data_IF_925031004504
#
_entry.id   IF_925031004504
#
_cell.length_a   1.000
_cell.length_b   1.000
_cell.length_c   1.000
_cell.angle_alpha   90.00
_cell.angle_beta   90.00
_cell.angle_gamma   90.00
#
_symmetry.space_group_name_H-M   'P 1'
#
loop_
_entity.id
_entity.type
_entity.pdbx_description
1 polymer ?
#
# COMPACT_ATOMS: atom_id res chain seq x y z
N UNK A 1 -23.13 14.88 -7.35
CA UNK A 1 -22.58 15.42 -6.86
C UNK A 1 -22.71 16.92 -7.63
N UNK A 2 -23.34 18.17 -6.85
CA UNK A 2 -23.97 19.05 -7.78
C UNK A 2 -22.86 20.48 -8.29
N UNK A 3 -21.99 20.14 -7.75
CA UNK A 3 -20.48 21.34 -7.90
C UNK A 3 -19.23 20.85 -9.00
N UNK A 4 -18.52 21.99 -8.96
CA UNK A 4 -17.64 21.45 -10.05
C UNK A 4 -16.77 21.71 -9.49
N UNK A 5 -15.68 20.82 -9.53
CA UNK A 5 -14.19 21.04 -8.89
C UNK A 5 -13.12 21.11 -10.06
N UNK A 6 -12.21 21.49 -9.36
CA UNK A 6 -10.72 21.73 -10.21
C UNK A 6 -9.52 21.50 -8.92
N UNK A 7 -8.40 20.60 -10.09
CA UNK A 7 -6.96 20.56 -9.11
C UNK A 7 -6.19 20.60 -10.00
N UNK A 8 -4.72 20.90 -10.22
CA UNK A 8 -3.74 20.57 -10.56
C UNK A 8 -3.01 18.80 -10.01
N UNK A 9 -3.13 17.93 -11.39
CA UNK A 9 -3.29 16.70 -11.18
C UNK A 9 -1.34 16.06 -11.30
N UNK A 10 -0.78 16.53 -11.64
CA UNK A 10 0.79 17.01 -11.70
C UNK A 10 1.62 17.90 -11.00
N UNK A 11 2.47 17.05 -10.06
CA UNK A 11 3.79 17.96 -9.79
C UNK A 11 4.03 19.33 -10.68
N UNK A 12 4.41 20.56 -9.94
CA UNK A 12 4.81 21.74 -10.58
C UNK A 12 5.94 21.45 -10.93
N UNK A 13 7.38 21.85 -11.63
CA UNK A 13 8.19 22.25 -12.56
C UNK A 13 9.00 20.89 -13.35
N UNK A 14 7.49 20.60 -14.12
CA UNK A 14 7.78 19.17 -15.28
C UNK A 14 8.01 20.16 -16.36
N UNK A 15 8.29 19.99 -17.62
CA UNK A 15 7.83 20.27 -18.94
C UNK A 15 6.14 20.70 -19.03
N UNK A 16 5.00 20.03 -18.86
CA UNK A 16 3.52 19.97 -18.92
C UNK A 16 3.25 19.32 -17.43
N UNK A 17 2.49 20.63 -17.23
CA UNK A 17 1.55 20.19 -15.89
C UNK A 17 -0.18 19.80 -16.47
N UNK A 18 -1.08 19.10 -15.38
CA UNK A 18 -2.38 18.64 -15.91
C UNK A 18 -3.31 19.03 -15.21
N UNK A 19 -4.43 20.14 -15.79
CA UNK A 19 -5.24 20.43 -14.77
C UNK A 19 -6.50 19.50 -15.04
N UNK A 20 -6.89 19.33 -13.86
CA UNK A 20 -8.49 18.37 -13.80
C UNK A 20 -9.48 19.23 -13.45
N UNK A 21 -10.65 19.44 -14.48
CA UNK A 21 -12.06 20.12 -14.04
C UNK A 21 -12.82 18.88 -14.30
N UNK A 22 -13.79 18.73 -12.98
CA UNK A 22 -15.18 17.60 -12.46
C UNK A 22 -16.21 18.00 -12.67
N UNK A 23 -17.38 17.53 -12.82
CA UNK A 23 -18.81 18.33 -12.92
C UNK A 23 -19.79 18.64 -13.39
N UNK A 24 -20.64 18.80 -13.43
CA UNK A 24 -21.98 19.73 -14.21
C UNK A 24 -21.82 20.77 -14.98
N UNK A 25 -20.78 22.07 -14.60
CA UNK A 25 -20.77 23.23 -15.29
C UNK A 25 -18.82 22.88 -15.86
N UNK A 26 -18.34 21.39 -16.04
CA UNK A 26 -17.18 21.76 -16.89
C UNK A 26 -17.14 22.12 -18.25
N UNK A 27 -18.03 21.59 -19.25
CA UNK A 27 -17.86 22.23 -20.43
C UNK A 27 -18.16 23.51 -20.87
N UNK A 28 -18.88 24.42 -19.61
CA UNK A 28 -19.01 25.79 -19.91
C UNK A 28 -17.78 26.42 -19.10
N UNK A 29 -16.96 25.75 -18.37
CA UNK A 29 -15.64 26.05 -17.86
C UNK A 29 -14.90 26.10 -18.71
N UNK A 30 -14.55 24.80 -19.27
CA UNK A 30 -13.29 24.41 -20.42
C UNK A 30 -13.81 25.76 -21.23
N UNK A 31 -14.93 26.00 -21.91
CA UNK A 31 -15.43 26.99 -23.13
C UNK A 31 -14.64 28.00 -22.81
N UNK A 32 -15.17 27.94 -21.44
CA UNK A 32 -14.73 30.36 -21.11
C UNK A 32 -13.27 30.10 -21.19
N UNK A 33 -12.43 29.26 -20.51
CA UNK A 33 -11.03 29.17 -20.79
C UNK A 33 -10.35 28.90 -21.63
N UNK A 34 -10.62 28.07 -22.57
CA UNK A 34 -9.53 27.42 -23.58
C UNK A 34 -10.75 27.74 -25.43
N UNK A 35 -9.87 28.19 -26.29
CA UNK A 35 -10.19 28.78 -27.06
C UNK A 35 -10.34 27.88 -28.36
N UNK A 36 -10.21 26.67 -28.11
CA UNK A 36 -9.85 25.39 -29.25
C UNK A 36 -11.00 24.34 -29.11
N UNK A 37 -11.23 23.71 -29.93
CA UNK A 37 -12.42 22.77 -29.91
C UNK A 37 -12.85 21.64 -28.53
N UNK A 38 -13.50 21.47 -27.98
CA UNK A 38 -14.02 20.79 -26.97
C UNK A 38 -15.56 19.28 -27.14
N UNK A 39 -14.74 18.87 -28.51
CA UNK A 39 -15.80 17.58 -28.64
C UNK A 39 -15.30 16.33 -27.90
N UNK A 40 -15.96 15.72 -27.68
CA UNK A 40 -15.42 14.53 -26.66
C UNK A 40 -14.50 13.48 -26.92
N UNK A 41 -13.52 13.10 -26.31
CA UNK A 41 -12.77 12.90 -26.56
C UNK A 41 -11.40 13.19 -27.52
N UNK A 42 -11.48 14.40 -28.06
CA UNK A 42 -10.88 14.79 -29.55
C UNK A 42 -9.42 15.96 -28.61
N UNK A 43 -8.77 15.46 -28.25
CA UNK A 43 -7.15 16.30 -28.10
C UNK A 43 -7.25 17.71 -28.95
N UNK A 44 -7.62 18.80 -28.56
CA UNK A 44 -7.38 19.94 -29.44
C UNK A 44 -6.30 20.78 -28.85
N UNK A 45 -5.86 21.90 -29.60
CA UNK A 45 -4.77 22.42 -29.22
C UNK A 45 -5.41 23.72 -29.53
N UNK A 46 -5.09 24.59 -28.52
CA UNK A 46 -5.65 25.94 -28.30
C UNK A 46 -5.08 27.05 -27.54
N UNK A 47 -4.83 28.12 -26.62
CA UNK A 47 -5.10 29.16 -25.77
C UNK A 47 -5.70 29.03 -25.07
N UNK A 48 -5.15 29.24 -23.45
CA UNK A 48 -5.55 29.58 -22.08
C UNK A 48 -6.05 30.80 -22.29
N UNK A 49 -7.37 31.34 -21.79
CA UNK A 49 -7.37 32.89 -21.91
C UNK A 49 -7.94 33.34 -20.56
N UNK A 50 -7.35 34.43 -20.33
CA UNK A 50 -7.82 35.42 -19.19
C UNK A 50 -9.02 35.93 -19.57
N UNK A 51 -9.90 36.69 -18.39
CA UNK A 51 -10.93 37.44 -19.00
C UNK A 51 -11.01 38.36 -19.61
N UNK A 52 -9.89 39.05 -19.59
CA UNK A 52 -9.53 40.15 -20.81
C UNK A 52 -9.41 39.83 -22.15
N UNK A 53 -9.05 38.19 -22.33
CA UNK A 53 -9.24 37.60 -23.55
C UNK A 53 -7.38 37.52 -23.79
N UNK A 54 -6.47 38.05 -23.15
CA UNK A 54 -5.27 38.17 -23.23
C UNK A 54 -4.55 36.48 -22.65
N UNK A 55 -3.92 35.98 -23.54
CA UNK A 55 -3.28 34.60 -23.82
C UNK A 55 -2.30 34.21 -22.28
N UNK A 56 -3.00 33.20 -21.28
CA UNK A 56 -2.52 33.09 -20.45
C UNK A 56 -1.50 31.86 -20.41
N UNK A 57 -1.77 31.04 -21.49
CA UNK A 57 -0.60 29.82 -22.28
C UNK A 57 -1.42 29.15 -23.54
N UNK A 58 -0.51 28.31 -23.85
CA UNK A 58 -0.90 27.84 -25.22
C UNK A 58 -0.53 26.67 -24.93
N UNK A 59 -2.06 25.51 -25.39
CA UNK A 59 -2.18 24.59 -24.33
C UNK A 59 -3.20 23.27 -25.45
N UNK A 60 -3.09 22.62 -24.49
CA UNK A 60 -3.75 21.27 -25.17
C UNK A 60 -5.20 20.86 -23.81
N UNK A 61 -6.42 20.61 -24.45
CA UNK A 61 -7.47 20.23 -23.56
C UNK A 61 -7.96 18.94 -24.57
N UNK A 62 -8.57 18.15 -23.92
CA UNK A 62 -9.47 17.10 -23.39
C UNK A 62 -11.19 17.36 -23.02
N UNK A 63 -11.83 17.02 -23.04
CA UNK A 63 -13.03 17.06 -22.57
C UNK A 63 -13.95 15.38 -22.80
N UNK A 64 -14.13 14.78 -21.67
CA UNK A 64 -14.89 13.49 -20.99
C UNK A 64 -16.65 14.00 -21.04
N UNK A 65 -17.07 13.59 -21.93
CA UNK A 65 -18.51 13.81 -21.69
C UNK A 65 -18.94 12.70 -20.39
N UNK A 66 -19.75 12.58 -19.40
CA UNK A 66 -19.95 11.84 -18.59
C UNK A 66 -21.64 10.28 -19.54
N UNK A 67 -21.04 9.28 -19.14
CA UNK A 67 -20.50 8.66 -17.99
C UNK A 67 -19.40 8.63 -18.71
N UNK A 68 -18.96 8.64 -19.77
CA UNK A 68 -17.50 7.96 -19.90
C UNK A 68 -16.17 8.80 -19.75
N UNK A 69 -16.35 9.16 -18.68
CA UNK A 69 -15.28 9.55 -17.71
C UNK A 69 -14.46 9.03 -16.71
N UNK A 70 -13.32 9.66 -16.05
CA UNK A 70 -13.43 8.75 -14.61
C UNK A 70 -13.85 9.19 -13.62
N UNK A 71 -14.23 10.11 -13.89
CA UNK A 71 -15.49 10.49 -11.70
C UNK A 71 -16.58 10.01 -12.60
N UNK A 72 -16.70 9.75 -13.90
CA UNK A 72 -18.25 9.32 -14.05
C UNK A 72 -19.35 10.51 -14.46
N UNK A 73 -18.42 11.41 -14.28
CA UNK A 73 -19.14 13.23 -14.45
C UNK A 73 -18.88 13.58 -15.89
N UNK A 74 -19.33 14.62 -16.11
CA UNK A 74 -18.35 15.05 -17.54
C UNK A 74 -17.19 15.74 -16.80
N UNK A 75 -16.06 15.91 -17.40
CA UNK A 75 -14.80 16.36 -17.18
C UNK A 75 -13.95 16.43 -18.14
N UNK A 76 -13.00 17.43 -17.54
CA UNK A 76 -11.93 17.85 -18.97
C UNK A 76 -10.41 17.93 -18.53
N UNK A 77 -9.58 17.72 -19.18
CA UNK A 77 -8.06 18.29 -18.94
C UNK A 77 -7.48 19.13 -19.50
N UNK A 78 -6.86 19.61 -18.88
CA UNK A 78 -5.91 20.99 -19.79
C UNK A 78 -4.35 20.65 -19.68
N UNK A 79 -4.11 20.76 -20.49
CA UNK A 79 -2.43 20.39 -20.54
C UNK A 79 -1.73 22.04 -21.06
N UNK A 80 -0.81 22.26 -19.50
CA UNK A 80 -0.39 23.32 -19.71
C UNK A 80 1.10 23.33 -19.38
N UNK A 81 1.79 24.44 -19.84
CA UNK A 81 3.28 24.25 -19.79
C UNK A 81 3.24 24.33 -18.48
N UNK A 82 4.37 23.36 -17.37
CA UNK A 82 4.30 22.72 -15.98
C UNK A 82 5.26 23.91 -15.01
N UNK A 83 5.47 25.44 -15.58
CA UNK A 83 6.22 26.44 -14.83
C UNK A 83 5.05 26.62 -13.90
N UNK A 84 5.91 27.09 -12.65
CA UNK A 84 5.07 27.61 -11.28
C UNK A 84 4.27 28.76 -11.90
N UNK A 85 4.72 29.77 -12.98
CA UNK A 85 4.26 30.80 -12.86
C UNK A 85 2.87 30.67 -13.94
N UNK A 86 3.01 29.88 -14.81
CA UNK A 86 2.19 29.39 -15.86
C UNK A 86 1.17 28.66 -14.87
N UNK A 87 1.02 27.59 -13.87
CA UNK A 87 0.47 27.03 -13.72
C UNK A 87 -0.66 27.52 -12.36
N UNK A 88 -0.23 28.53 -11.59
CA UNK A 88 -0.64 29.69 -10.76
C UNK A 88 -1.77 30.44 -11.38
N UNK A 89 -1.02 31.20 -12.62
CA UNK A 89 -2.19 31.42 -13.53
C UNK A 89 -3.14 31.35 -14.06
N UNK A 90 -3.50 29.99 -14.49
CA UNK A 90 -4.69 29.14 -15.00
C UNK A 90 -5.34 28.45 -14.21
N UNK A 91 -4.51 28.70 -12.78
CA UNK A 91 -5.66 28.19 -11.22
C UNK A 91 -6.15 28.98 -10.74
N UNK A 92 -5.72 30.41 -11.02
CA UNK A 92 -6.39 32.06 -10.38
C UNK A 92 -7.27 31.93 -11.87
N UNK A 93 -6.75 31.88 -12.72
CA UNK A 93 -8.33 31.92 -13.87
C UNK A 93 -9.70 31.27 -13.47
N UNK A 94 -9.53 29.91 -13.46
CA UNK A 94 -10.29 29.01 -12.57
C UNK A 94 -11.25 29.28 -11.61
N UNK A 95 -10.56 29.77 -10.84
CA UNK A 95 -11.04 30.39 -9.08
C UNK A 95 -12.13 31.48 -9.92
N UNK A 96 -11.80 32.14 -10.48
CA UNK A 96 -12.80 33.22 -11.00
C UNK A 96 -14.32 32.93 -11.55
N UNK A 97 -14.17 31.36 -11.79
CA UNK A 97 -15.58 30.69 -12.23
C UNK A 97 -16.22 30.46 -11.39
N UNK A 98 -17.94 29.85 -11.39
CA UNK A 98 -18.08 29.02 -9.70
C UNK A 98 -17.95 27.67 -9.87
N UNK A 99 -16.65 27.59 -9.72
CA UNK A 99 -16.04 26.29 -9.50
C UNK A 99 -15.03 26.46 -8.45
N UNK A 100 -14.36 25.25 -7.52
CA UNK A 100 -14.29 24.91 -6.20
C UNK A 100 -12.93 24.60 -6.22
N UNK A 101 -11.84 24.83 -5.81
CA UNK A 101 -10.49 23.78 -5.66
C UNK A 101 -11.28 22.14 -5.13
N UNK A 102 -11.09 21.05 -5.84
CA UNK A 102 -10.94 19.88 -5.13
C UNK A 102 -10.08 19.86 -3.67
N UNK A 103 -10.77 18.81 -3.34
CA UNK A 103 -10.06 18.36 -1.79
C UNK A 103 -9.30 16.82 -2.10
N UNK A 104 -8.00 16.44 -1.32
CA UNK A 104 -7.66 15.47 -1.30
C UNK A 104 -8.43 14.45 -2.01
N UNK A 105 -8.09 13.46 -3.03
CA UNK A 105 -8.60 12.51 -3.12
C UNK A 105 -10.22 12.37 -3.98
N UNK A 106 -10.44 13.98 -4.01
CA UNK A 106 -12.19 13.79 -4.43
C UNK A 106 -12.36 13.45 -5.88
N UNK A 107 -11.53 13.34 -7.17
CA UNK A 107 -11.80 12.40 -8.56
C UNK A 107 -11.76 11.50 -7.88
N UNK A 108 -11.13 10.85 -7.40
CA UNK A 108 -11.09 9.08 -7.11
C UNK A 108 -12.55 8.79 -6.08
N UNK A 109 -12.86 10.02 -5.09
CA UNK A 109 -14.14 9.43 -4.39
C UNK A 109 -15.54 9.93 -5.23
N UNK A 110 -15.25 10.85 -6.32
CA UNK A 110 -16.72 10.99 -7.27
C UNK A 110 -16.53 9.82 -8.06
N UNK A 111 -15.28 9.25 -8.68
CA UNK A 111 -15.44 8.10 -9.35
C UNK A 111 -16.32 6.62 -8.33
N UNK A 112 -16.00 6.63 -7.14
CA UNK A 112 -16.59 5.74 -6.27
C UNK A 112 -18.15 5.70 -6.31
N UNK A 113 -18.43 7.32 -5.76
CA UNK A 113 -19.73 7.04 -5.54
C UNK A 113 -20.55 7.26 -6.64
N UNK A 114 -19.85 7.71 -8.07
CA UNK A 114 -20.81 7.11 -8.97
C UNK A 114 -19.85 5.71 -9.84
N UNK A 115 -19.71 4.68 -9.04
CA UNK A 115 -19.88 3.32 -9.31
C UNK A 115 -18.75 3.06 -10.42
N UNK A 116 -17.84 3.87 -10.56
CA UNK A 116 -16.71 3.62 -11.74
C UNK A 116 -15.86 2.95 -10.92
N UNK A 117 -15.62 2.59 -9.70
CA UNK A 117 -14.57 2.23 -8.96
C UNK A 117 -15.37 2.06 -7.58
N UNK A 118 -14.97 0.46 -7.18
CA UNK A 118 -14.96 -0.03 -5.82
C UNK A 118 -13.91 0.90 -4.76
N UNK A 119 -13.96 0.57 -4.13
CA UNK A 119 -13.62 1.31 -2.75
C UNK A 119 -12.06 0.29 -2.74
N UNK A 120 -12.06 -0.93 -2.86
CA UNK A 120 -11.28 -1.58 -2.81
C UNK A 120 -9.59 -0.85 -4.10
N UNK A 121 -10.17 -0.95 -5.18
CA UNK A 121 -10.49 -0.51 -6.41
C UNK A 121 -9.59 0.96 -6.38
N UNK A 122 -10.59 1.87 -5.66
CA UNK A 122 -10.05 3.25 -5.72
C UNK A 122 -8.96 3.33 -4.39
N UNK A 123 -8.45 2.58 -3.80
CA UNK A 123 -7.36 1.97 -2.79
C UNK A 123 -6.16 1.98 -3.56
N UNK A 124 -6.50 0.98 -4.45
CA UNK A 124 -5.33 0.36 -5.36
C UNK A 124 -4.73 1.53 -6.72
N UNK A 125 -5.42 2.64 -7.01
CA UNK A 125 -5.46 4.12 -7.54
C UNK A 125 -4.03 4.23 -6.31
N UNK A 126 -4.30 4.61 -5.29
CA UNK A 126 -3.36 5.37 -4.40
C UNK A 126 -1.79 4.44 -4.34
N UNK A 127 -1.90 3.28 -4.41
CA UNK A 127 -1.34 2.26 -3.61
C UNK A 127 -0.63 2.33 -4.77
N UNK A 128 -0.72 1.85 -6.25
CA UNK A 128 -0.20 2.36 -7.51
C UNK A 128 0.87 3.49 -7.73
N UNK A 129 -0.06 4.80 -7.27
CA UNK A 129 1.08 6.08 -7.52
C UNK A 129 2.47 6.11 -6.34
N UNK A 130 2.07 5.54 -5.52
CA UNK A 130 2.88 5.14 -4.68
C UNK A 130 3.92 4.02 -4.62
N UNK A 131 3.38 3.03 -5.09
CA UNK A 131 4.38 1.86 -5.94
C UNK A 131 5.61 2.29 -5.99
N UNK A 132 7.16 1.59 -4.83
CA UNK A 132 8.25 1.41 -4.92
C UNK A 132 9.08 0.87 -5.78
N UNK A 133 8.07 -0.54 -5.57
CA UNK A 133 8.72 -1.54 -6.91
C UNK A 133 7.90 -2.17 -7.71
N UNK A 134 8.77 -3.28 -8.85
CA UNK A 134 7.75 -3.19 -10.02
C UNK A 134 6.77 -4.36 -9.47
N UNK A 135 7.26 -5.08 -8.43
CA UNK A 135 6.08 -5.96 -8.25
C UNK A 135 5.05 -5.41 -7.08
N UNK A 136 5.16 -4.03 -6.81
CA UNK A 136 4.02 -3.46 -5.65
C UNK A 136 3.56 -2.71 -6.89
N UNK A 137 4.08 -2.46 -7.95
CA UNK A 137 2.97 -1.41 -9.23
C UNK A 137 2.15 -2.48 -10.05
N UNK A 138 2.76 -3.95 -10.27
CA UNK A 138 2.00 -4.85 -10.78
C UNK A 138 0.68 -5.30 -9.80
N UNK A 139 1.04 -5.40 -8.14
CA UNK A 139 -0.21 -5.86 -7.41
C UNK A 139 -1.11 -4.84 -7.66
N UNK A 140 -0.65 -3.92 -7.72
CA UNK A 140 -1.78 -2.12 -7.14
C UNK A 140 -2.76 -2.38 -9.06
N UNK A 141 -1.78 -2.60 -10.12
CA UNK A 141 -2.52 -2.72 -11.03
C UNK A 141 -3.38 -3.74 -11.09
N UNK A 142 -3.48 -5.27 -10.65
CA UNK A 142 -4.00 -6.57 -11.05
C UNK A 142 -5.44 -6.27 -9.72
N UNK A 143 -5.17 -5.14 -8.48
CA UNK A 143 -6.26 -4.97 -7.46
C UNK A 143 -6.62 -3.63 -8.38
N UNK A 144 -6.52 -2.72 -8.83
CA UNK A 144 -7.15 -1.75 -9.63
C UNK A 144 -8.01 -2.59 -11.25
N UNK A 145 -7.60 -2.98 -11.39
CA UNK A 145 -8.39 -4.37 -12.62
C UNK A 145 -9.73 -4.97 -12.00
N UNK A 146 -9.61 -4.56 -10.70
CA UNK A 146 -11.07 -5.61 -9.96
C UNK A 146 -10.51 -7.13 -9.63
N UNK A 147 -9.62 -7.87 -9.92
CA UNK A 147 -9.40 -8.66 -9.66
C UNK A 147 -9.69 -9.20 -7.76
N UNK A 148 -9.24 -8.51 -7.01
CA UNK A 148 -9.86 -8.77 -5.74
C UNK A 148 -11.34 -8.55 -5.37
N UNK A 149 -11.62 -7.71 -5.77
CA UNK A 149 -13.24 -7.41 -6.52
C UNK A 149 -13.96 -8.48 -6.65
N UNK A 150 -13.71 -9.04 -7.81
CA UNK A 150 -14.50 -10.17 -8.56
C UNK A 150 -14.10 -11.53 -7.63
N UNK A 151 -13.11 -11.68 -6.66
CA UNK A 151 -13.14 -12.98 -5.98
C UNK A 151 -14.23 -12.53 -4.31
N UNK A 152 -13.73 -11.32 -4.08
CA UNK A 152 -15.23 -11.34 -3.02
C UNK A 152 -16.19 -11.13 -3.50
N UNK A 153 -16.55 -10.48 -4.50
CA UNK A 153 -18.16 -10.99 -5.25
C UNK A 153 -18.21 -12.55 -5.25
N UNK A 154 -17.76 -13.34 -5.82
CA UNK A 154 -17.76 -14.83 -5.92
C UNK A 154 -18.50 -15.45 -4.65
N UNK A 155 -17.50 -14.75 -3.59
CA UNK A 155 -17.54 -15.85 -2.03
C UNK A 155 -18.69 -14.88 -1.22
N UNK A 156 -19.36 -13.39 -1.95
CA UNK A 156 -20.51 -13.10 -1.06
C UNK A 156 -21.76 -13.87 -1.90
N UNK A 157 -21.56 -14.20 -3.15
CA UNK A 157 -22.64 -14.85 -4.09
C UNK A 157 -22.97 -16.25 -3.43
N UNK A 158 -22.05 -17.08 -3.18
CA UNK A 158 -21.69 -18.55 -2.33
C UNK A 158 -22.26 -18.08 -1.19
N UNK A 159 -22.44 -17.05 -0.14
CA UNK A 159 -22.90 -16.98 1.23
C UNK A 159 -24.29 -16.49 0.90
N UNK A 160 -24.91 -15.28 -0.16
CA UNK A 160 -26.30 -15.49 -0.48
C UNK A 160 -27.34 -16.43 -0.62
N UNK A 161 -26.46 -17.18 -1.54
CA UNK A 161 -26.92 -18.51 -1.73
C UNK A 161 -27.05 -19.11 -0.68
N UNK A 162 -26.36 -19.71 0.22
CA UNK A 162 -26.28 -20.34 1.36
C UNK A 162 -27.79 -20.07 2.47
N UNK A 163 -27.61 -18.34 2.78
CA UNK A 163 -28.49 -17.66 3.19
C UNK A 163 -29.83 -17.60 3.01
N UNK A 164 -30.04 -17.38 1.35
CA UNK A 164 -31.41 -17.59 0.52
C UNK A 164 -31.74 -19.26 0.83
N UNK A 165 -30.82 -20.33 1.35
CA UNK A 165 -31.18 -21.65 1.29
C UNK A 165 -32.28 -21.79 2.80
N UNK A 166 -31.43 -20.49 3.60
CA UNK A 166 -31.79 -20.82 5.45
C UNK A 166 -33.31 -20.19 5.37
N UNK A 167 -33.53 -19.01 4.54
CA UNK A 167 -34.50 -18.31 5.17
C UNK A 167 -35.53 -18.97 3.93
N UNK A 168 -35.21 -19.59 3.47
CA UNK A 168 -36.72 -20.86 2.33
C UNK A 168 -36.37 -22.43 3.26
N UNK A 169 -35.77 -22.50 4.00
CA UNK A 169 -36.15 -23.39 4.99
C UNK A 169 -36.81 -23.23 5.95
N UNK A 170 -36.55 -21.89 6.78
CA UNK A 170 -37.60 -21.63 7.58
C UNK A 170 -38.70 -21.34 7.60
N UNK A 171 -39.13 -20.77 6.13
CA UNK A 171 -40.22 -20.20 5.69
C UNK A 171 -41.07 -21.56 4.79
N UNK A 172 -40.22 -22.53 4.57
CA UNK A 172 -40.91 -24.11 3.98
C UNK A 172 -40.18 -25.55 5.00
N UNK A 173 -40.30 -25.30 6.42
CA UNK A 173 -39.65 -26.93 7.24
C UNK A 173 -39.74 -27.86 6.83
N UNK A 174 -41.12 -28.04 6.37
CA UNK A 174 -41.41 -30.12 5.92
C UNK A 174 -41.44 -30.27 4.10
N UNK A 175 -40.66 -29.22 3.47
CA UNK A 175 -40.42 -29.39 2.16
C UNK A 175 -39.01 -29.57 1.69
N UNK A 176 -38.02 -28.55 2.52
CA UNK A 176 -36.34 -27.95 2.43
C UNK A 176 -35.88 -28.10 3.53
N UNK A 177 -36.08 -28.55 4.82
CA UNK A 177 -35.25 -28.13 5.86
C UNK A 177 -34.00 -29.35 6.12
N UNK A 178 -34.58 -30.52 5.34
CA UNK A 178 -33.24 -31.50 5.17
C UNK A 178 -32.25 -31.27 4.19
N UNK A 179 -32.54 -31.19 3.40
CA UNK A 179 -31.58 -31.32 2.32
C UNK A 179 -30.80 -29.71 2.33
N UNK A 180 -31.34 -28.49 2.88
CA UNK A 180 -30.77 -27.70 2.85
C UNK A 180 -29.30 -27.52 4.26
N UNK A 181 -30.21 -27.98 5.00
CA UNK A 181 -29.41 -28.13 6.35
C UNK A 181 -28.02 -29.08 6.21
N UNK A 182 -28.56 -30.31 5.64
CA UNK A 182 -27.18 -31.17 5.04
C UNK A 182 -26.29 -30.51 4.48
N UNK A 183 -26.41 -29.85 3.73
CA UNK A 183 -25.70 -29.15 2.65
C UNK A 183 -24.88 -27.89 3.07
N UNK A 184 -25.31 -27.17 4.12
CA UNK A 184 -24.82 -25.93 4.30
C UNK A 184 -23.59 -26.25 4.98
N UNK A 185 -22.98 -26.80 5.92
CA UNK A 185 -21.35 -27.24 6.30
C UNK A 185 -20.68 -26.82 5.49
N UNK A 186 -20.79 -27.96 4.16
CA UNK A 186 -19.92 -28.13 3.21
C UNK A 186 -19.86 -27.00 2.42
N UNK A 187 -20.95 -26.13 2.49
CA UNK A 187 -20.79 -24.88 1.45
C UNK A 187 -20.09 -23.78 2.40
N UNK A 188 -20.35 -23.83 3.45
CA UNK A 188 -19.66 -23.10 4.37
C UNK A 188 -18.23 -23.34 4.77
N UNK A 189 -17.78 -24.35 4.70
CA UNK A 189 -16.58 -24.77 4.91
C UNK A 189 -15.61 -24.20 3.53
N UNK A 190 -16.34 -24.54 2.12
CA UNK A 190 -15.77 -24.01 0.76
C UNK A 190 -15.56 -22.60 0.87
N UNK A 191 -16.39 -21.69 1.38
CA UNK A 191 -16.69 -20.39 1.38
C UNK A 191 -15.40 -19.90 2.26
N UNK A 192 -15.26 -20.85 3.47
CA UNK A 192 -13.99 -20.10 4.33
C UNK A 192 -12.82 -20.28 3.92
N UNK A 193 -12.95 -21.50 3.03
CA UNK A 193 -11.61 -22.03 2.88
C UNK A 193 -11.07 -20.86 1.52
N UNK A 194 -11.87 -20.25 0.97
CA UNK A 194 -11.47 -19.35 -0.15
C UNK A 194 -11.21 -17.81 0.77
N UNK A 195 -11.99 -17.57 2.04
CA UNK A 195 -11.19 -16.85 2.89
C UNK A 195 -10.24 -17.08 3.27
N UNK A 196 -9.35 -18.16 3.76
CA UNK A 196 -8.60 -18.23 4.68
C UNK A 196 -7.39 -18.23 3.47
N UNK A 197 -7.69 -18.64 2.05
CA UNK A 197 -6.43 -18.63 1.26
C UNK A 197 -6.19 -17.01 0.88
N UNK A 198 -7.24 -16.27 0.82
CA UNK A 198 -6.94 -14.51 0.40
C UNK A 198 -5.93 -14.17 1.46
N UNK A 199 -6.26 -14.23 2.87
CA UNK A 199 -5.39 -13.78 4.14
C UNK A 199 -4.48 -14.71 3.88
N UNK A 200 -3.81 -15.68 3.73
CA UNK A 200 -2.66 -16.67 3.46
C UNK A 200 -1.59 -16.01 2.70
N UNK A 201 -2.00 -15.45 1.46
CA UNK A 201 -1.88 -14.68 0.63
C UNK A 201 -1.02 -13.33 0.75
N UNK A 202 -2.30 -13.08 2.27
CA UNK A 202 -2.22 -11.37 2.24
C UNK A 202 -1.07 -11.18 3.20
N UNK A 203 -0.49 -11.83 4.14
CA UNK A 203 0.59 -11.47 5.08
C UNK A 203 2.22 -11.48 4.06
N UNK A 204 1.90 -12.12 3.20
CA UNK A 204 3.35 -12.46 1.95
C UNK A 204 3.03 -10.91 1.15
N UNK A 205 1.60 -10.14 1.17
CA UNK A 205 1.94 -9.36 0.16
C UNK A 205 2.17 -7.75 0.84
N UNK A 206 1.88 -7.52 2.27
CA UNK A 206 2.12 -6.24 2.95
C UNK A 206 3.76 -6.09 2.79
N UNK A 207 4.71 -7.19 2.43
CA UNK A 207 6.24 -6.50 1.91
C UNK A 207 5.92 -6.12 0.31
N UNK A 208 5.58 -6.55 0.15
CA UNK A 208 5.31 -5.86 -1.72
C UNK A 208 4.64 -4.88 -1.82
N UNK A 209 3.72 -4.19 -0.95
CA UNK A 209 3.50 -2.69 -0.74
C UNK A 209 4.08 -1.85 -0.18
N UNK A 210 3.86 -2.23 1.18
CA UNK A 210 5.07 -1.08 2.19
C UNK A 210 6.64 -1.69 2.11
N UNK A 211 7.16 -2.40 1.49
CA UNK A 211 8.51 -3.13 1.40
C UNK A 211 8.72 -3.98 2.99
N UNK A 212 9.70 -4.86 2.67
CA UNK A 212 10.55 -5.47 3.73
C UNK A 212 11.03 -4.40 4.78
N UNK A 213 11.03 -4.82 6.11
CA UNK A 213 11.51 -4.18 6.92
C UNK A 213 12.78 -4.77 7.24
N UNK A 214 13.76 -4.07 7.64
CA UNK A 214 15.19 -5.14 8.05
C UNK A 214 15.76 -3.81 8.89
N UNK A 215 15.86 -4.30 10.43
CA UNK A 215 16.59 -3.85 11.34
C UNK A 215 17.99 -4.16 11.60
N UNK A 216 19.06 -3.83 11.27
CA UNK A 216 20.44 -3.88 11.55
C UNK A 216 20.63 -3.23 13.19
N UNK A 217 21.07 -4.74 14.11
CA UNK A 217 21.21 -4.75 15.26
C UNK A 217 22.80 -5.51 15.49
N UNK A 218 23.32 -4.77 16.86
CA UNK A 218 24.73 -5.05 17.08
C UNK A 218 25.44 -4.20 18.15
N UNK A 219 26.33 -4.11 18.65
CA UNK A 219 27.27 -3.74 19.71
C UNK A 219 27.54 -2.75 19.07
N UNK A 220 28.05 -1.14 19.38
CA UNK A 220 28.85 -0.53 19.35
C UNK A 220 29.84 -1.02 18.82
N UNK A 221 30.68 -0.21 17.42
CA UNK A 221 31.90 -0.41 16.45
C UNK A 221 31.33 -1.87 16.15
N UNK A 222 30.59 -3.24 15.30
CA UNK A 222 30.18 -4.14 15.34
C UNK A 222 30.41 -4.24 13.51
N UNK A 223 30.36 -2.73 12.93
CA UNK A 223 30.58 -2.33 11.62
C UNK A 223 29.03 -2.20 11.29
N UNK A 224 27.75 -1.81 12.04
CA UNK A 224 26.55 -1.71 11.45
C UNK A 224 26.75 -0.50 10.44
N UNK A 225 27.16 0.82 10.43
CA UNK A 225 26.91 1.46 9.74
C UNK A 225 27.77 1.50 8.07
N UNK A 226 29.04 0.53 8.66
CA UNK A 226 29.46 0.20 7.28
C UNK A 226 28.72 -0.99 6.82
N UNK A 227 28.61 -1.69 7.54
CA UNK A 227 27.67 -2.75 6.67
C UNK A 227 26.40 -2.31 5.85
N UNK A 228 25.55 -1.01 6.53
CA UNK A 228 24.35 -0.36 6.22
C UNK A 228 24.72 0.30 4.66
N UNK A 229 26.09 0.83 4.81
CA UNK A 229 26.61 1.71 3.68
C UNK A 229 27.12 0.82 2.25
N UNK A 230 27.58 -0.12 2.94
CA UNK A 230 28.22 -1.15 2.11
C UNK A 230 27.05 -2.05 0.95
N UNK A 231 25.29 -2.26 1.63
CA UNK A 231 24.64 -2.41 1.33
C UNK A 231 23.60 -1.58 0.24
N UNK A 232 23.83 -0.26 0.51
CA UNK A 232 23.38 0.89 -0.42
C UNK A 232 24.26 0.76 -1.17
N UNK A 233 25.43 0.98 -1.46
CA UNK A 233 25.70 0.71 -2.95
C UNK A 233 25.69 1.55 -3.78
N UNK A 234 26.35 2.16 -4.59
CA UNK A 234 25.92 3.62 -5.40
C UNK A 234 25.39 3.16 -6.74
N UNK A 235 25.47 1.34 -7.39
CA UNK A 235 24.23 1.01 -8.35
C UNK A 235 23.10 0.63 -7.55
N UNK A 236 22.95 0.23 -6.45
CA UNK A 236 21.59 -0.39 -6.00
C UNK A 236 20.84 0.46 -5.33
N UNK A 237 20.94 1.62 -4.75
CA UNK A 237 20.32 2.17 -4.17
C UNK A 237 19.17 3.26 -4.50
N UNK A 238 17.83 3.15 -4.47
CA UNK A 238 16.67 4.21 -5.07
C UNK A 238 16.97 5.26 -3.78
N UNK A 239 17.60 6.14 -3.66
CA UNK A 239 17.55 7.76 -3.13
C UNK A 239 16.52 8.24 -3.36
N UNK A 240 15.04 7.88 -2.61
CA UNK A 240 14.28 8.52 -2.87
C UNK A 240 14.61 9.67 -1.82
N UNK A 241 14.54 11.37 -2.35
CA UNK A 241 14.92 12.40 -1.27
C UNK A 241 13.62 13.24 -0.63
N UNK A 242 13.07 12.06 0.10
CA UNK A 242 12.33 12.02 1.64
C UNK A 242 12.86 13.69 2.26
N UNK A 243 12.78 14.73 1.99
CA UNK A 243 13.11 15.84 3.00
C UNK A 243 12.28 16.20 4.09
N UNK A 244 13.26 14.98 5.59
CA UNK A 244 11.94 15.24 6.48
C UNK A 244 13.02 15.06 7.82
N UNK A 245 13.58 15.65 8.51
CA UNK A 245 14.11 15.58 10.01
C UNK A 245 15.59 14.77 10.16
N UNK A 246 16.25 15.95 9.85
CA UNK A 246 18.20 15.73 9.94
C UNK A 246 18.16 15.24 11.99
N UNK A 247 17.92 14.68 12.19
CA UNK A 247 18.11 14.06 13.70
C UNK A 247 17.37 12.54 14.10
N UNK A 248 16.78 11.64 12.87
CA UNK A 248 16.44 10.29 13.13
C UNK A 248 17.11 9.14 12.36
N UNK A 249 16.98 8.50 13.04
CA UNK A 249 17.10 6.89 12.32
C UNK A 249 17.64 6.34 10.64
N UNK A 250 19.15 6.70 10.65
CA UNK A 250 19.35 6.60 9.60
C UNK A 250 18.80 5.22 8.37
N UNK A 251 17.74 5.90 7.62
CA UNK A 251 16.86 4.77 6.92
C UNK A 251 17.27 4.76 5.47
N UNK A 252 17.64 3.49 5.03
CA UNK A 252 18.16 3.53 3.64
C UNK A 252 17.01 2.53 2.94
N UNK A 253 16.87 3.22 1.54
CA UNK A 253 15.96 2.12 0.62
C UNK A 253 16.65 1.26 -0.42
N UNK A 254 16.58 -0.07 -0.50
CA UNK A 254 17.38 -1.12 -1.33
C UNK A 254 16.19 -1.66 -2.03
N UNK A 255 16.05 -2.12 -3.59
CA UNK A 255 15.57 -2.80 -4.24
C UNK A 255 16.41 -4.26 -4.45
N UNK A 256 15.27 -5.32 -4.01
CA UNK A 256 15.87 -6.62 -3.89
C UNK A 256 14.88 -7.59 -4.84
N UNK A 257 15.09 -8.20 -5.37
CA UNK A 257 14.50 -8.71 -6.41
C UNK A 257 13.49 -8.39 -6.59
N UNK A 258 13.10 -6.72 -6.83
CA UNK A 258 11.66 -6.02 -7.37
C UNK A 258 10.72 -6.13 -5.70
N UNK A 259 11.43 -6.18 -4.81
CA UNK A 259 10.34 -5.91 -3.29
C UNK A 259 11.65 -4.68 -2.89
N UNK A 260 10.82 -3.61 -2.69
CA UNK A 260 11.82 -2.52 -1.64
C UNK A 260 11.76 -3.35 -0.18
N UNK A 261 13.07 -3.14 -0.02
CA UNK A 261 13.72 -2.99 1.06
C UNK A 261 14.19 -2.16 1.97
N UNK A 262 13.66 -1.54 2.95
CA UNK A 262 13.86 -0.54 4.29
C UNK A 262 14.75 -0.94 5.31
N UNK A 263 16.09 -0.74 5.09
CA UNK A 263 17.08 -1.12 5.92
C UNK A 263 16.73 0.10 6.99
N UNK A 264 16.92 0.11 8.61
CA UNK A 264 16.75 0.54 9.56
C UNK A 264 18.11 0.45 10.53
N UNK A 265 19.02 1.37 10.55
CA UNK A 265 20.47 1.43 11.55
C UNK A 265 20.48 2.24 12.71
N UNK A 266 20.29 0.70 13.92
CA UNK A 266 19.79 1.00 15.28
C UNK A 266 20.73 1.79 16.13
N UNK A 267 22.28 2.07 15.33
CA UNK A 267 22.87 2.78 15.99
C UNK A 267 23.20 4.49 16.54
N UNK A 268 22.78 4.95 15.43
CA UNK A 268 22.20 6.30 15.46
C UNK A 268 21.16 6.45 16.93
N UNK A 269 20.85 5.61 17.76
CA UNK A 269 19.64 5.97 18.74
C UNK A 269 20.30 5.81 19.95
N UNK A 270 21.66 5.58 19.96
CA UNK A 270 22.32 5.27 21.39
C UNK A 270 23.29 6.49 21.46
N UNK A 271 23.53 7.46 20.83
CA UNK A 271 24.19 8.60 21.05
C UNK A 271 23.70 9.92 21.27
N UNK A 272 22.18 9.62 21.86
CA UNK A 272 21.54 11.09 22.48
C UNK A 272 21.83 11.30 23.81
N UNK A 273 22.70 11.91 24.81
CA UNK A 273 22.68 12.52 25.84
C UNK A 273 21.21 13.29 26.67
N UNK A 274 20.61 12.89 27.56
CA UNK A 274 19.38 13.49 28.03
C UNK A 274 18.23 13.12 27.88
N UNK A 275 17.04 13.97 27.81
CA UNK A 275 15.48 12.78 27.77
C UNK A 275 14.93 13.04 26.69
N UNK A 276 15.76 12.47 25.26
CA UNK A 276 15.54 12.41 24.35
C UNK A 276 16.00 10.75 24.05
N UNK A 277 16.83 10.29 25.31
CA UNK A 277 17.09 8.83 25.51
C UNK A 277 16.03 7.94 25.78
N UNK A 278 14.93 7.79 26.37
CA UNK A 278 13.71 7.27 26.37
C UNK A 278 12.82 7.41 24.95
N UNK A 279 13.03 8.37 24.36
CA UNK A 279 12.30 8.30 22.93
C UNK A 279 12.76 7.48 21.63
N UNK A 280 14.30 7.66 22.00
CA UNK A 280 15.21 7.04 21.04
C UNK A 280 14.89 5.15 21.00
N UNK A 281 14.91 4.77 22.63
CA UNK A 281 14.84 3.58 23.13
C UNK A 281 13.35 3.37 22.59
N UNK A 282 12.36 3.53 23.16
CA UNK A 282 11.06 3.32 22.20
C UNK A 282 10.64 2.75 21.32
N UNK A 283 11.32 3.87 20.19
CA UNK A 283 11.14 4.23 18.76
C UNK A 283 12.12 2.96 18.33
N UNK A 284 12.83 2.51 18.76
CA UNK A 284 14.20 1.66 18.45
C UNK A 284 13.52 -0.10 18.71
N UNK A 285 12.37 -0.18 19.93
CA UNK A 285 11.82 -0.64 19.79
C UNK A 285 10.78 -1.51 18.92
N UNK A 286 10.21 -0.18 18.77
CA UNK A 286 8.95 -0.27 17.89
C UNK A 286 9.31 -0.63 16.34
N UNK A 287 10.70 -0.54 15.75
CA UNK A 287 11.31 -0.66 14.73
C UNK A 287 11.65 -2.33 14.58
N UNK A 288 12.23 -2.82 15.90
CA UNK A 288 12.63 -4.10 16.02
C UNK A 288 11.32 -5.03 16.05
N UNK A 289 10.23 -4.59 16.95
CA UNK A 289 8.97 -5.29 17.04
C UNK A 289 8.23 -5.37 15.43
N UNK A 290 8.65 -4.43 14.81
CA UNK A 290 7.80 -4.77 13.54
C UNK A 290 9.02 -4.72 12.34
N UNK A 291 9.99 -5.36 12.71
CA UNK A 291 11.19 -5.62 11.29
C UNK A 291 10.91 -6.68 11.19
N UNK A 292 10.92 -7.11 9.85
CA UNK A 292 10.34 -8.78 8.86
C UNK A 292 11.83 -9.26 9.05
N UNK A 293 12.89 -9.14 9.28
CA UNK A 293 14.13 -9.56 9.27
C UNK A 293 15.04 -8.54 10.24
N UNK A 294 15.35 -9.24 11.21
CA UNK A 294 16.56 -8.76 12.08
C UNK A 294 18.13 -9.16 11.16
N UNK A 295 19.25 -7.80 10.85
CA UNK A 295 20.42 -8.49 10.70
C UNK A 295 21.20 -8.75 12.31
N UNK A 296 21.68 -9.12 12.11
CA UNK A 296 22.95 -8.91 13.49
C UNK A 296 24.26 -9.04 13.16
N UNK A 297 24.38 -7.81 13.30
CA UNK A 297 25.83 -7.91 12.55
C UNK A 297 26.98 -7.88 14.39
N UNK A 298 27.86 -8.54 14.13
CA UNK A 298 28.88 -9.39 14.84
C UNK A 298 30.12 -9.09 14.13
N UNK A 299 31.26 -8.08 15.25
CA UNK A 299 33.02 -8.47 14.75
C UNK A 299 33.55 -9.94 14.56
N UNK A 300 33.60 -10.05 14.15
CA UNK A 300 34.96 -11.18 13.50
C UNK A 300 35.58 -11.45 14.37
N UNK A 301 36.55 -10.19 14.60
CA UNK A 301 37.77 -10.10 15.33
C UNK A 301 37.48 -10.45 17.18
N UNK A 302 36.15 -9.84 17.56
CA UNK A 302 36.37 -9.78 18.96
C UNK A 302 35.63 -10.46 19.30
N UNK A 303 35.68 -10.21 20.89
CA UNK A 303 34.91 -12.20 21.46
C UNK A 303 33.55 -11.76 21.81
N UNK A 304 33.09 -12.65 21.75
CA UNK A 304 31.17 -13.18 21.33
C UNK A 304 30.98 -12.47 22.97
N UNK A 305 30.18 -11.82 22.90
CA UNK A 305 29.68 -10.86 24.06
C UNK A 305 27.91 -11.23 24.42
N UNK A 306 27.45 -10.61 25.69
CA UNK A 306 26.29 -11.39 25.92
C UNK A 306 25.27 -10.43 25.52
N UNK A 307 25.03 -9.21 24.83
CA UNK A 307 24.78 -8.76 23.53
C UNK A 307 24.14 -9.59 22.72
N UNK A 308 25.07 -9.95 22.09
CA UNK A 308 25.03 -10.85 21.07
C UNK A 308 24.03 -12.16 21.17
N UNK A 309 24.41 -12.21 22.23
CA UNK A 309 23.97 -14.11 22.86
C UNK A 309 22.24 -13.83 23.10
N UNK A 310 22.36 -12.38 23.18
CA UNK A 310 20.27 -11.90 23.85
C UNK A 310 20.11 -11.82 22.11
N UNK A 311 20.39 -10.93 21.36
CA UNK A 311 20.11 -11.22 19.92
C UNK A 311 19.76 -11.96 19.77
N UNK A 312 20.74 -12.84 19.36
CA UNK A 312 20.50 -14.68 18.93
C UNK A 312 19.11 -15.00 19.16
N UNK A 313 19.22 -14.78 20.84
CA UNK A 313 18.02 -15.76 21.17
C UNK A 313 16.35 -14.90 20.79
N UNK A 314 16.73 -14.05 20.38
CA UNK A 314 15.40 -12.76 20.98
C UNK A 314 14.10 -13.53 19.23
N UNK A 315 13.31 -12.73 20.13
CA UNK A 315 11.76 -13.73 18.81
C UNK A 315 12.41 -13.16 17.31
N UNK A 316 11.70 -13.81 16.16
CA UNK A 316 11.66 -13.21 14.80
C UNK A 316 12.23 -13.87 13.66
N UNK A 317 12.34 -13.57 12.61
CA UNK A 317 13.42 -13.70 11.69
C UNK A 317 14.64 -13.45 11.50
N UNK A 318 15.75 -13.87 11.69
CA UNK A 318 17.03 -13.64 12.36
C UNK A 318 18.29 -13.95 11.22
N UNK A 319 19.25 -13.33 10.70
CA UNK A 319 20.77 -13.74 10.20
C UNK A 319 21.49 -12.80 10.60
N UNK A 320 22.44 -13.74 10.85
CA UNK A 320 23.83 -13.12 11.22
C UNK A 320 24.84 -12.60 10.57
N UNK A 321 25.14 -11.85 10.66
CA UNK A 321 26.31 -10.77 9.66
C UNK A 321 27.39 -10.97 10.64
N UNK A 322 28.59 -11.83 9.97
CA UNK A 322 29.82 -11.61 10.58
C UNK A 322 30.56 -10.69 9.92
N UNK A 323 30.83 -8.88 10.10
CA UNK A 323 31.71 -8.32 9.67
C UNK A 323 32.80 -8.09 9.94
N UNK A 324 33.40 -7.44 9.31
CA UNK A 324 34.73 -7.83 9.13
C UNK A 324 36.02 -8.69 8.80
N UNK A 325 35.32 -9.51 7.95
CA UNK A 325 35.60 -10.81 7.42
C UNK A 325 37.25 -10.66 6.68
N UNK A 326 37.48 -9.63 6.59
CA UNK A 326 38.76 -9.41 5.91
C UNK A 326 40.25 -8.92 6.88
N UNK A 327 39.61 -9.01 8.21
CA UNK A 327 40.78 -8.89 9.37
C UNK A 327 40.51 -10.29 10.51
N UNK A 328 39.54 -10.93 10.04
CA UNK A 328 39.49 -12.37 11.06
C UNK A 328 38.17 -13.53 10.39
N UNK A 329 38.82 -14.70 10.32
CA UNK A 329 37.83 -15.68 9.85
C UNK A 329 36.44 -15.55 10.64
N UNK A 330 36.16 -14.69 11.83
CA UNK A 330 34.87 -14.51 12.90
C UNK A 330 34.71 -16.35 13.33
N UNK A 331 35.16 -17.27 13.61
CA UNK A 331 35.14 -18.64 14.24
C UNK A 331 34.41 -18.54 15.29
N UNK A 332 34.52 -17.67 15.86
CA UNK A 332 33.94 -17.79 17.59
C UNK A 332 32.59 -17.01 17.62
N UNK A 333 32.36 -15.78 16.15
CA UNK A 333 30.89 -16.08 16.02
C UNK A 333 30.01 -16.66 15.24
N UNK A 334 30.67 -17.24 14.23
CA UNK A 334 30.22 -18.17 13.13
C UNK A 334 29.45 -19.26 14.21
N UNK A 335 30.09 -19.37 15.41
CA UNK A 335 29.93 -20.79 16.38
C UNK A 335 28.50 -20.77 17.46
N UNK A 336 29.21 -19.27 17.40
CA UNK A 336 28.30 -19.07 18.17
C UNK A 336 26.49 -19.07 17.59
N UNK A 337 26.65 -18.35 16.39
CA UNK A 337 25.30 -18.40 15.92
C UNK A 337 24.52 -19.63 15.57
N UNK A 338 25.15 -20.21 15.00
CA UNK A 338 25.57 -21.99 15.37
C UNK A 338 24.35 -22.73 16.34
N UNK A 339 24.66 -22.35 17.60
CA UNK A 339 24.77 -22.52 18.82
C UNK A 339 22.65 -22.04 18.80
N UNK A 340 22.61 -21.10 18.09
CA UNK A 340 21.61 -20.52 18.46
C UNK A 340 20.60 -20.60 17.16
N UNK A 341 20.71 -21.72 16.35
CA UNK A 341 20.31 -22.50 15.17
C UNK A 341 19.75 -21.07 14.20
N UNK A 342 20.78 -19.91 14.07
CA UNK A 342 20.85 -18.69 13.16
C UNK A 342 21.98 -18.52 12.28
N UNK A 343 21.27 -18.76 11.11
CA UNK A 343 22.49 -18.48 9.76
C UNK A 343 23.12 -17.95 9.85
N UNK A 344 24.66 -17.67 9.39
CA UNK A 344 25.56 -16.64 9.25
C UNK A 344 26.00 -16.58 8.15
N UNK A 345 26.50 -15.13 7.91
CA UNK A 345 26.85 -14.75 6.58
C UNK A 345 28.64 -13.58 6.83
N UNK A 346 29.93 -14.47 6.68
CA UNK A 346 30.72 -13.36 6.68
C UNK A 346 30.80 -12.09 5.42
N UNK A 347 30.99 -10.68 6.00
CA UNK A 347 30.93 -9.77 5.08
C UNK A 347 32.21 -8.52 5.31
N UNK A 348 32.85 -8.61 4.65
CA UNK A 348 33.65 -7.12 4.42
C UNK A 348 32.73 -5.97 3.63
N UNK A 349 32.43 -4.93 4.60
CA UNK A 349 32.24 -3.22 3.91
C UNK A 349 33.36 -3.05 3.45
N UNK A 350 34.39 -3.03 3.54
CA UNK A 350 35.57 -2.32 2.85
C UNK A 350 35.80 -3.05 1.50
N UNK A 351 36.19 -4.29 1.54
CA UNK A 351 36.28 -4.59 0.31
C UNK A 351 35.15 -5.11 -0.02
N UNK A 352 34.62 -4.94 -0.11
CA UNK A 352 32.67 -5.75 -0.91
C UNK A 352 32.27 -7.11 -0.60
N UNK A 353 33.50 -7.51 0.11
CA UNK A 353 33.45 -9.24 -0.30
C UNK A 353 32.36 -10.09 0.87
N UNK A 354 31.09 -11.11 0.50
CA UNK A 354 30.11 -11.28 1.09
C UNK A 354 29.08 -10.28 1.11
N UNK A 355 29.14 -9.27 0.43
CA UNK A 355 28.13 -8.13 0.23
C UNK A 355 27.00 -8.45 -0.70
N UNK A 356 27.19 -9.22 -1.68
CA UNK A 356 26.32 -9.73 -2.73
C UNK A 356 25.48 -10.79 -2.20
N UNK A 357 25.98 -12.47 -1.21
CA UNK A 357 25.80 -13.30 -1.07
C UNK A 357 24.60 -12.92 -0.02
N UNK A 358 24.95 -11.54 1.08
CA UNK A 358 24.25 -11.42 1.92
C UNK A 358 22.46 -10.99 1.47
N UNK A 359 23.16 -9.71 -0.02
CA UNK A 359 21.53 -9.60 -0.41
C UNK A 359 20.83 -10.34 -1.13
N UNK A 360 21.17 -11.72 -1.48
CA UNK A 360 21.09 -12.81 -2.21
C UNK A 360 19.89 -13.74 -0.99
N UNK A 361 20.93 -13.87 0.00
CA UNK A 361 20.04 -14.56 1.20
C UNK A 361 18.47 -14.10 1.43
N UNK A 362 18.93 -12.01 1.85
CA UNK A 362 18.15 -11.23 2.17
C UNK A 362 16.62 -11.47 1.23
N UNK A 363 16.83 -11.67 0.07
CA UNK A 363 16.14 -11.96 -1.25
C UNK A 363 15.36 -12.99 -0.69
N UNK A 364 16.18 -14.26 -0.54
CA UNK A 364 14.98 -15.78 -0.08
C UNK A 364 14.24 -15.32 0.98
N UNK A 365 14.82 -15.12 1.72
CA UNK A 365 14.25 -14.56 3.32
C UNK A 365 13.38 -13.55 3.31
N UNK A 366 13.01 -12.75 2.21
CA UNK A 366 11.74 -11.88 2.45
C UNK A 366 11.38 -12.05 1.47
N UNK A 367 11.32 -13.36 0.36
CA UNK A 367 10.17 -13.02 -1.04
C UNK A 367 8.85 -13.56 -0.45
N UNK A 368 8.03 -13.33 -1.05
CA UNK A 368 6.77 -13.65 -0.69
C UNK A 368 6.52 -15.05 -0.88
N UNK A 369 5.71 -16.00 0.02
CA UNK A 369 5.65 -17.45 -0.52
C UNK A 369 4.48 -17.97 -1.70
N UNK A 370 4.06 -16.26 -1.87
CA UNK A 370 3.09 -16.80 -3.01
C UNK A 370 3.01 -15.94 -3.93
N UNK A 371 2.78 -16.46 -5.52
CA UNK A 371 2.91 -15.55 -6.52
C UNK A 371 2.44 -14.60 -7.02
N UNK A 372 0.76 -14.50 -6.09
CA UNK A 372 0.09 -13.56 -6.17
C UNK A 372 -0.34 -12.98 -5.35
N UNK A 373 0.23 -11.27 -5.26
CA UNK A 373 0.00 -10.45 -3.82
C UNK A 373 -1.58 -9.87 -3.83
N UNK A 374 -2.44 -10.26 -4.00
CA UNK A 374 -3.80 -9.52 -4.24
C UNK A 374 -4.77 -8.93 -3.04
N UNK A 375 -4.67 -9.41 -2.00
CA UNK A 375 -4.28 -8.74 -0.54
C UNK A 375 -3.28 -8.03 0.27
N UNK A 376 -2.96 -6.69 -0.26
CA UNK A 376 -1.98 -6.20 0.93
C UNK A 376 -2.54 -4.87 1.74
N UNK A 377 -3.63 -4.96 1.66
CA UNK A 377 -4.13 -3.88 2.80
C UNK A 377 -4.47 -3.98 3.92
N UNK A 378 -3.96 -3.91 5.24
CA UNK A 378 -4.44 -4.27 6.39
C UNK A 378 -6.01 -4.22 7.29
N UNK A 379 -6.52 -3.18 6.44
CA UNK A 379 -7.93 -3.05 6.52
C UNK A 379 -8.80 -4.50 6.06
N UNK A 380 -8.21 -4.77 4.28
CA UNK A 380 -8.77 -5.82 3.60
C UNK A 380 -8.40 -7.18 4.46
N UNK A 381 -7.15 -7.08 5.26
CA UNK A 381 -6.94 -8.65 5.62
C UNK A 381 -8.13 -8.72 7.53
N UNK A 382 -8.26 -7.30 7.74
CA UNK A 382 -9.14 -7.63 9.03
C UNK A 382 -10.71 -7.56 8.69
N UNK A 383 -10.96 -7.23 7.31
CA UNK A 383 -12.37 -7.26 7.05
C UNK A 383 -12.68 -9.29 6.82
N UNK A 384 -11.21 -9.52 6.23
CA UNK A 384 -11.57 -11.04 6.08
C UNK A 384 -11.37 -12.09 6.93
N UNK A 385 -10.42 -11.06 7.92
CA UNK A 385 -10.17 -12.71 9.35
C UNK A 385 -11.92 -12.62 9.99
N UNK A 386 -12.73 -11.21 10.14
CA UNK A 386 -14.02 -11.37 10.85
C UNK A 386 -15.02 -11.84 10.01
N UNK A 387 -14.87 -11.55 8.47
CA UNK A 387 -15.46 -13.06 7.58
C UNK A 387 -15.27 -14.44 8.23
N UNK A 388 -14.08 -14.32 8.33
CA UNK A 388 -13.58 -15.47 8.48
C UNK A 388 -13.95 -16.69 10.19
N UNK A 389 -13.98 -15.61 10.70
CA UNK A 389 -14.19 -15.93 11.83
C UNK A 389 -15.89 -15.95 12.18
N UNK A 390 -17.34 -15.37 11.69
CA UNK A 390 -18.23 -15.53 11.30
C UNK A 390 -18.75 -16.58 10.34
N UNK A 391 -17.82 -17.24 9.66
CA UNK A 391 -18.11 -18.47 8.77
C UNK A 391 -18.02 -19.51 9.64
N UNK A 392 -16.76 -19.50 10.59
CA UNK A 392 -16.06 -20.22 12.09
C UNK A 392 -17.50 -20.48 12.83
N UNK A 393 -18.11 -19.22 13.19
CA UNK A 393 -19.17 -19.08 14.12
C UNK A 393 -20.57 -20.48 13.30
N UNK A 394 -21.13 -19.82 12.20
CA UNK A 394 -21.71 -20.54 11.71
C UNK A 394 -21.86 -22.04 11.90
N UNK A 395 -20.46 -22.68 11.88
CA UNK A 395 -20.17 -23.82 11.53
C UNK A 395 -20.45 -24.71 13.13
N UNK A 396 -20.49 -23.67 14.11
CA UNK A 396 -20.40 -24.15 15.95
C UNK A 396 -22.14 -24.17 16.09
N UNK A 397 -22.82 -23.90 15.49
CA UNK A 397 -24.22 -23.67 15.74
C UNK A 397 -25.42 -24.55 14.72
N UNK A 398 -26.44 -25.29 15.23
CA UNK A 398 -27.11 -25.82 14.43
C UNK A 398 -28.47 -25.17 14.51
N UNK A 399 -28.38 -24.27 15.58
CA UNK A 399 -29.07 -22.94 15.19
C UNK A 399 -29.71 -22.53 13.66
N UNK A 400 -31.04 -22.02 13.01
CA UNK A 400 -30.84 -21.79 11.77
C UNK A 400 -31.00 -20.21 11.76
N UNK A 401 -31.70 -19.27 13.16
CA UNK A 401 -31.19 -17.86 12.81
C UNK A 401 -29.82 -17.65 13.39
N UNK A 402 -29.56 -18.40 14.35
CA UNK A 402 -27.66 -18.04 14.46
C UNK A 402 -26.91 -18.28 13.21
N UNK A 403 -26.85 -19.51 12.48
CA UNK A 403 -26.25 -19.61 11.08
C UNK A 403 -26.59 -18.16 10.21
N UNK A 404 -27.96 -17.80 9.91
CA UNK A 404 -28.69 -16.75 9.26
C UNK A 404 -27.87 -15.55 9.95
N UNK A 405 -27.68 -15.06 11.18
CA UNK A 405 -27.17 -13.89 11.54
C UNK A 405 -25.69 -14.01 11.39
N UNK A 406 -24.60 -15.32 11.69
CA UNK A 406 -23.66 -15.60 11.27
C UNK A 406 -22.95 -14.85 9.89
N UNK A 407 -23.74 -15.85 8.78
CA UNK A 407 -23.79 -15.47 7.34
C UNK A 407 -23.58 -14.18 7.26
N UNK A 408 -24.55 -13.37 7.40
CA UNK A 408 -25.07 -11.96 7.28
C UNK A 408 -23.75 -10.78 7.78
N UNK A 409 -23.17 -11.40 8.69
CA UNK A 409 -22.01 -10.79 9.42
C UNK A 409 -21.24 -10.57 8.58
N UNK A 410 -20.71 -12.14 7.90
CA UNK A 410 -19.85 -12.36 7.01
C UNK A 410 -19.74 -11.49 5.61
N UNK A 411 -21.03 -11.15 5.43
CA UNK A 411 -21.47 -10.98 4.31
C UNK A 411 -21.57 -8.95 4.93
N UNK A 412 -21.36 -8.25 5.67
CA UNK A 412 -21.55 -7.00 6.16
C UNK A 412 -19.31 -7.29 6.19
N UNK A 413 -18.86 -8.05 6.64
CA UNK A 413 -17.30 -8.10 6.33
C UNK A 413 -16.80 -7.74 5.37
N UNK A 414 -17.67 -8.46 4.64
CA UNK A 414 -16.78 -8.31 2.63
C UNK A 414 -17.19 -6.92 2.28
N UNK A 415 -18.45 -6.70 2.18
CA UNK A 415 -19.03 -5.25 2.07
C UNK A 415 -17.99 -4.16 2.50
N UNK A 416 -17.53 -4.33 3.74
CA UNK A 416 -16.40 -2.95 3.80
C UNK A 416 -15.37 -3.30 2.93
N UNK A 417 -15.16 -4.37 2.22
CA UNK A 417 -14.06 -4.13 1.32
C UNK A 417 -13.89 -3.89 0.38
N UNK A 418 -15.14 -3.79 -0.82
CA UNK A 418 -15.88 -3.19 -1.85
C UNK A 418 -16.48 -1.96 -1.61
N UNK A 419 -16.51 -1.17 -0.47
CA UNK A 419 -17.53 -0.30 0.29
C UNK A 419 -18.82 -0.45 -0.01
N UNK A 420 -19.58 -1.27 -0.10
CA UNK A 420 -21.32 -1.53 0.06
C UNK A 420 -22.10 -1.34 1.36
N UNK A 421 -20.86 -1.47 2.37
CA UNK A 421 -20.95 -1.80 4.15
C UNK A 421 -20.05 -0.96 5.02
N UNK A 422 -19.85 0.14 4.12
CA UNK A 422 -18.70 1.27 4.66
C UNK A 422 -19.58 2.68 4.95
N UNK A 423 -19.33 3.10 6.12
CA UNK A 423 -19.71 4.21 6.71
C UNK A 423 -18.87 5.09 5.77
N UNK A 424 -19.52 6.46 6.32
CA UNK A 424 -19.08 7.86 5.45
C UNK A 424 -17.82 8.15 5.90
N UNK A 425 -17.72 8.01 7.20
CA UNK A 425 -16.72 8.78 7.77
C UNK A 425 -15.27 7.87 7.45
N UNK A 426 -15.51 6.46 7.48
CA UNK A 426 -14.36 5.72 6.92
C UNK A 426 -13.96 5.72 5.64
N UNK A 427 -14.92 6.47 4.69
CA UNK A 427 -14.58 6.58 3.35
C UNK A 427 -13.93 7.75 3.16
N UNK A 428 -14.12 8.90 3.82
CA UNK A 428 -13.73 9.94 3.93
C UNK A 428 -12.82 10.16 4.74
N UNK A 429 -12.24 8.97 5.37
CA UNK A 429 -11.09 9.10 5.98
C UNK A 429 -9.42 7.87 5.08
N UNK A 430 -10.43 7.44 4.39
CA UNK A 430 -9.23 6.74 3.40
C UNK A 430 -8.75 7.54 2.13
N UNK A 431 -9.89 8.83 1.82
CA UNK A 431 -9.93 9.61 0.48
C UNK A 431 -8.79 11.31 1.02
N UNK A 432 -8.98 11.24 2.57
CA UNK A 432 -8.29 12.32 3.06
C UNK A 432 -6.88 12.05 2.62
N UNK A 433 -6.09 11.01 2.80
CA UNK A 433 -5.21 9.98 2.62
C UNK A 433 -4.38 10.46 1.12
N UNK A 434 -5.49 10.80 -0.13
CA UNK A 434 -4.92 11.00 -1.28
C UNK A 434 -4.23 12.29 -1.60
N UNK A 435 -3.22 12.23 -2.25
CA UNK A 435 -3.36 13.43 -3.13
C UNK A 435 -4.23 14.35 -3.76
N UNK A 436 -3.88 15.68 -3.60
CA UNK A 436 -4.93 16.71 -4.35
C UNK A 436 -4.66 16.16 -6.16
N UNK A 437 -5.92 16.51 -6.64
CA UNK A 437 -5.78 16.09 -7.87
C UNK A 437 -6.01 14.18 -8.63
N UNK A 438 -6.64 13.69 -7.58
CA UNK A 438 -6.77 12.32 -7.70
C UNK A 438 -8.06 12.04 -6.83
#
# INVERSE_FOLDING_TARGET
MTDTIYALSTPVGGAIAVIRISGPDTLCALRTVFNGKTEHRYVAHGSITAADGSALDDAMAVYFQGPKSYTGEDMAELYIHGGYAVSRRVLSRLSELPLRPAGPGEFTRRAFINGKLDLARSEAVMDLINASSSRGAASALEQLQGSLSRRIEKVEEKILDLLSGIDAAIDYPEELEEDVFSALPEGIRAARAEIDSLISGGMASRMVREGARIAILGRPNAGKSSLFNAMLGEDRAIVTPEAGTTRDILEGTLLINGITARLFDTAGLREADSAAESIGISRARDIVDRADLLLIAMDGGDAVSHEERRLLASPGRKLAVICKSDLSDGAAAFALAGEYGVEAIGVSAVTGEGVGALIDRIAELIAPECESALVTNSRHIAALRECSAALSSALQTEEADCIATDLRSALIALGEITGKSVDADVVDRIFSRFCVGK
#
